data_IF_709393787680
#
_entry.id   IF_709393787680
#
_cell.length_a   1.000
_cell.length_b   1.000
_cell.length_c   1.000
_cell.angle_alpha   90.00
_cell.angle_beta   90.00
_cell.angle_gamma   90.00
#
_symmetry.space_group_name_H-M   'P 1'
#
loop_
_entity.id
_entity.type
_entity.pdbx_description
1 polymer ?
#
# COMPACT_ATOMS: atom_id res chain seq x y z
N UNK A 1 3.95 -17.43 29.19
CA UNK A 1 3.21 -16.88 30.22
C UNK A 1 2.17 -15.71 29.73
N UNK A 2 2.61 -14.69 29.15
CA UNK A 2 2.37 -13.67 28.91
C UNK A 2 0.96 -13.39 27.75
N UNK A 3 1.28 -14.57 26.90
CA UNK A 3 -0.21 -15.09 25.57
C UNK A 3 -1.41 -15.56 26.19
N UNK A 4 -1.88 -15.79 28.30
CA UNK A 4 -2.69 -16.63 28.26
C UNK A 4 -3.48 -14.87 28.76
N UNK A 5 -3.07 -14.01 29.48
CA UNK A 5 -3.91 -12.99 29.74
C UNK A 5 -4.52 -12.42 28.78
N UNK A 6 -3.98 -11.87 27.99
CA UNK A 6 -4.24 -10.81 26.93
C UNK A 6 -5.81 -12.09 26.01
N UNK A 7 -5.32 -13.36 26.02
CA UNK A 7 -6.19 -13.84 24.79
C UNK A 7 -7.41 -14.40 25.99
N UNK A 8 -7.26 -14.47 27.19
CA UNK A 8 -8.32 -14.64 28.75
C UNK A 8 -9.24 -13.15 28.67
N UNK A 9 -8.41 -11.96 28.23
CA UNK A 9 -9.53 -10.92 28.26
C UNK A 9 -9.79 -11.18 26.70
N UNK A 10 -9.60 -11.08 25.60
CA UNK A 10 -10.22 -11.34 24.24
C UNK A 10 -11.17 -12.32 24.03
N UNK A 11 -10.84 -13.31 25.06
CA UNK A 11 -12.23 -14.51 24.78
C UNK A 11 -13.25 -13.99 25.67
N UNK A 12 -12.97 -13.38 26.92
CA UNK A 12 -14.26 -12.79 27.54
C UNK A 12 -15.20 -11.71 27.35
N UNK A 13 -14.11 -11.20 26.22
CA UNK A 13 -14.98 -9.79 25.49
C UNK A 13 -15.49 -10.36 24.13
N UNK A 14 -15.42 -11.56 23.64
CA UNK A 14 -15.58 -12.21 22.20
C UNK A 14 -16.34 -10.82 21.33
N UNK A 15 -17.53 -10.91 21.68
CA UNK A 15 -18.30 -10.21 20.66
C UNK A 15 -17.90 -8.81 20.11
N UNK A 16 -17.48 -7.91 21.54
CA UNK A 16 -17.26 -6.83 21.48
C UNK A 16 -15.64 -6.42 20.65
N UNK A 17 -14.95 -7.76 20.55
CA UNK A 17 -13.44 -7.82 20.05
C UNK A 17 -13.69 -8.13 18.51
N UNK A 18 -14.99 -8.63 18.25
CA UNK A 18 -15.23 -9.14 16.65
C UNK A 18 -15.82 -7.73 16.53
N UNK A 19 -16.50 -7.19 16.75
CA UNK A 19 -17.19 -5.79 16.36
C UNK A 19 -16.13 -5.04 16.19
N UNK A 20 -15.17 -4.53 17.00
CA UNK A 20 -14.11 -4.11 16.66
C UNK A 20 -13.19 -4.36 15.69
N UNK A 21 -12.86 -5.99 15.09
CA UNK A 21 -12.43 -6.26 14.14
C UNK A 21 -13.41 -5.84 12.61
N UNK A 22 -14.68 -5.93 12.64
CA UNK A 22 -15.30 -5.72 11.50
C UNK A 22 -15.18 -3.70 11.20
N UNK A 23 -15.47 -3.17 12.48
CA UNK A 23 -14.97 -1.72 12.57
C UNK A 23 -14.00 -0.97 11.68
N UNK A 24 -12.86 -2.03 12.39
CA UNK A 24 -11.63 -1.77 11.43
C UNK A 24 -11.54 -2.25 9.99
N UNK A 25 -12.06 -3.41 9.98
CA UNK A 25 -11.82 -3.56 8.69
C UNK A 25 -13.16 -2.93 7.31
N UNK A 26 -13.76 -2.28 7.66
CA UNK A 26 -14.63 -1.04 7.35
C UNK A 26 -13.85 0.57 7.51
N UNK A 27 -13.16 0.63 8.25
CA UNK A 27 -12.13 1.57 8.56
C UNK A 27 -11.11 1.87 7.17
N UNK A 28 -10.27 0.68 7.08
CA UNK A 28 -9.47 0.35 6.64
C UNK A 28 -10.18 0.56 4.58
N UNK A 29 -11.40 0.08 4.21
CA UNK A 29 -11.63 -0.14 2.97
C UNK A 29 -11.96 1.34 2.84
N UNK A 30 -12.77 2.56 3.77
CA UNK A 30 -12.22 3.89 3.95
C UNK A 30 -11.65 4.44 3.28
N UNK A 31 -10.77 4.45 4.36
CA UNK A 31 -9.23 4.83 4.23
C UNK A 31 -8.42 4.77 3.02
N UNK A 32 -8.31 3.39 2.02
CA UNK A 32 -7.55 2.99 1.29
C UNK A 32 -8.08 3.93 0.40
N UNK A 33 -9.57 3.84 -0.42
CA UNK A 33 -10.61 4.35 -0.93
C UNK A 33 -9.96 6.16 -0.93
N UNK A 34 -10.01 7.01 0.37
CA UNK A 34 -10.11 8.15 0.06
C UNK A 34 -8.33 7.91 -0.34
N UNK A 35 -7.72 7.43 0.04
CA UNK A 35 -6.21 7.36 -0.32
C UNK A 35 -6.09 7.11 -1.95
N UNK A 36 -6.56 6.28 -2.29
CA UNK A 36 -7.06 6.90 -3.97
C UNK A 36 -7.06 7.93 -4.55
N UNK A 37 -8.52 8.13 -3.83
CA UNK A 37 -8.91 9.87 -4.45
C UNK A 37 -7.49 11.14 -4.31
N UNK A 38 -7.30 10.99 -3.42
CA UNK A 38 -5.70 11.77 -2.70
C UNK A 38 -4.58 11.19 -3.74
N UNK A 39 -4.19 9.90 -4.05
CA UNK A 39 -3.29 10.12 -4.90
C UNK A 39 -3.70 10.54 -6.49
N UNK A 40 -4.68 10.85 -7.32
CA UNK A 40 -5.65 11.14 -7.96
C UNK A 40 -5.51 12.23 -7.75
N UNK A 41 -5.90 13.31 -7.19
CA UNK A 41 -5.50 14.96 -6.81
C UNK A 41 -4.05 15.34 -6.51
N UNK A 42 -3.33 14.47 -6.14
CA UNK A 42 -1.96 14.69 -6.10
C UNK A 42 -1.11 14.81 -7.04
N UNK A 43 -1.44 13.94 -7.94
CA UNK A 43 -0.89 13.21 -9.32
C UNK A 43 -1.86 14.85 -9.89
N UNK A 44 -3.16 14.80 -10.37
CA UNK A 44 -3.65 16.01 -11.05
C UNK A 44 -3.04 17.41 -10.72
N UNK A 45 -2.99 17.74 -9.38
CA UNK A 45 -2.64 19.29 -8.90
C UNK A 45 -0.59 19.05 -9.50
N UNK A 46 0.13 18.06 -9.01
CA UNK A 46 1.31 18.55 -9.17
C UNK A 46 1.85 18.13 -10.84
N UNK A 47 1.21 17.25 -11.74
CA UNK A 47 1.40 16.82 -12.71
C UNK A 47 2.59 15.69 -12.39
N UNK A 48 2.61 14.99 -11.53
CA UNK A 48 3.51 13.68 -11.51
C UNK A 48 3.00 13.13 -10.90
N UNK A 49 3.24 11.46 -11.35
CA UNK A 49 3.10 10.55 -10.32
C UNK A 49 3.11 10.66 -8.86
N UNK A 50 1.73 9.97 -8.02
CA UNK A 50 1.74 10.58 -7.07
C UNK A 50 2.42 8.99 -6.17
N UNK A 51 3.10 7.83 -6.80
CA UNK A 51 3.39 6.70 -6.24
C UNK A 51 4.62 6.19 -7.52
N UNK A 52 5.37 5.43 -7.06
CA UNK A 52 6.22 4.59 -7.53
C UNK A 52 5.67 3.91 -8.77
N UNK A 53 6.54 3.28 -9.59
CA UNK A 53 6.11 1.91 -10.74
C UNK A 53 5.91 0.59 -9.83
N UNK A 54 6.46 0.27 -9.14
CA UNK A 54 6.43 -0.82 -8.75
C UNK A 54 5.17 -1.42 -7.84
N UNK A 55 5.49 -0.22 -6.80
CA UNK A 55 3.76 -0.25 -5.95
C UNK A 55 2.21 -0.67 -6.81
N UNK A 56 2.31 0.63 -7.61
CA UNK A 56 0.75 0.34 -8.60
C UNK A 56 0.68 -0.70 -9.25
N UNK A 57 2.01 -1.22 -10.13
CA UNK A 57 1.93 -2.65 -10.85
C UNK A 57 1.88 -4.00 -10.30
N UNK A 58 2.52 -3.69 -8.83
CA UNK A 58 2.18 -5.32 -7.98
C UNK A 58 1.10 -5.07 -7.72
N UNK A 59 0.03 -4.09 -7.49
CA UNK A 59 -1.37 -3.77 -6.43
C UNK A 59 -2.32 -4.30 -7.92
N UNK A 60 -2.49 -3.93 -9.13
CA UNK A 60 -2.86 -4.11 -10.36
C UNK A 60 -2.88 -5.32 -10.56
N UNK A 61 -1.58 -5.97 -10.46
CA UNK A 61 -1.68 -7.37 -10.74
C UNK A 61 -1.51 -8.32 -9.76
N UNK A 62 -2.07 -8.09 -8.75
CA UNK A 62 -2.32 -8.86 -7.44
C UNK A 62 -4.03 -9.21 -7.47
N UNK A 63 -4.63 -7.80 -7.48
CA UNK A 63 -5.60 -7.62 -7.92
C UNK A 63 -6.27 -8.44 -8.90
N UNK A 64 -5.59 -8.56 -10.30
CA UNK A 64 -6.13 -9.55 -11.43
C UNK A 64 -6.15 -11.05 -10.62
N UNK A 65 -4.74 -11.23 -10.38
CA UNK A 65 -5.02 -12.49 -10.37
C UNK A 65 -5.65 -13.17 -9.04
N UNK A 66 -6.17 -12.69 -8.20
CA UNK A 66 -7.14 -13.13 -7.41
C UNK A 66 -8.32 -12.61 -7.32
N UNK A 67 -8.73 -11.40 -8.35
CA UNK A 67 -10.11 -11.09 -9.00
C UNK A 67 -10.36 -12.22 -10.08
N UNK A 68 -9.88 -12.66 -10.20
CA UNK A 68 -10.31 -13.21 -11.93
C UNK A 68 -9.45 -14.41 -12.37
N UNK A 69 -8.71 -14.92 -11.86
CA UNK A 69 -7.91 -16.02 -11.99
C UNK A 69 -8.31 -17.10 -11.10
N UNK A 70 -7.74 -16.62 -9.42
CA UNK A 70 -7.96 -17.13 -8.71
C UNK A 70 -9.34 -16.84 -7.43
N UNK A 71 -10.32 -16.45 -7.91
CA UNK A 71 -11.16 -15.81 -6.86
C UNK A 71 -12.34 -16.62 -5.80
N UNK A 72 -11.51 -17.63 -5.24
CA UNK A 72 -11.75 -18.55 -4.53
C UNK A 72 -10.78 -17.74 -3.05
N UNK A 73 -9.75 -18.05 -3.59
CA UNK A 73 -8.69 -17.24 -2.68
C UNK A 73 -9.31 -16.19 -2.10
N UNK A 74 -10.25 -15.17 -2.28
CA UNK A 74 -11.13 -13.95 -1.84
C UNK A 74 -12.23 -14.25 -1.54
N UNK A 75 -12.59 -15.51 -1.08
CA UNK A 75 -14.32 -15.90 -0.79
C UNK A 75 -14.51 -14.63 0.07
N UNK A 76 -14.09 -14.71 0.84
CA UNK A 76 -14.69 -13.46 1.83
C UNK A 76 -14.68 -11.85 1.52
N UNK A 77 -13.97 -11.77 0.15
CA UNK A 77 -13.76 -10.70 -0.28
C UNK A 77 -14.01 -10.67 -1.86
N UNK A 78 -14.88 -11.15 -2.34
CA UNK A 78 -14.77 -11.71 -4.11
C UNK A 78 -15.40 -10.65 -5.07
N UNK A 79 -16.43 -9.41 -4.27
CA UNK A 79 -16.77 -8.40 -4.97
C UNK A 79 -15.71 -7.25 -4.61
N UNK A 80 -15.42 -7.20 -3.03
CA UNK A 80 -14.33 -6.17 -3.16
C UNK A 80 -13.00 -5.98 -3.58
N UNK A 81 -12.47 -7.18 -3.85
CA UNK A 81 -11.38 -7.00 -4.91
C UNK A 81 -11.75 -6.28 -6.02
N UNK A 82 -12.29 -6.70 -6.77
CA UNK A 82 -12.75 -6.49 -8.03
C UNK A 82 -13.35 -5.29 -8.12
N UNK A 83 -13.98 -4.58 -7.31
CA UNK A 83 -13.88 -3.08 -7.08
C UNK A 83 -12.97 -2.56 -6.93
N UNK A 84 -12.24 -2.93 -6.45
CA UNK A 84 -10.68 -1.99 -5.84
C UNK A 84 -9.50 -2.07 -6.63
N UNK A 85 -9.76 -3.33 -7.98
CA UNK A 85 -9.16 -3.24 -9.33
C UNK A 85 -9.72 -2.29 -10.24
N UNK A 86 -11.06 -1.94 -10.28
CA UNK A 86 -11.76 -1.12 -11.38
C UNK A 86 -11.16 0.35 -10.98
N UNK A 87 -10.92 0.22 -9.22
CA UNK A 87 -10.78 1.40 -8.86
C UNK A 87 -9.20 1.89 -9.12
N UNK A 88 -8.01 0.52 -9.20
CA UNK A 88 -6.90 0.75 -10.03
C UNK A 88 -6.53 0.90 -10.97
N UNK A 89 -7.56 0.36 -11.83
CA UNK A 89 -7.37 0.53 -13.20
C UNK A 89 -7.71 2.33 -13.50
N UNK A 90 -8.23 3.06 -12.84
CA UNK A 90 -8.64 4.86 -13.12
C UNK A 90 -7.55 5.42 -12.65
N UNK A 91 -6.84 4.60 -11.56
CA UNK A 91 -5.67 5.21 -10.50
C UNK A 91 -4.22 5.31 -11.66
N UNK A 92 -3.62 4.26 -12.17
CA UNK A 92 -2.80 3.94 -12.84
C UNK A 92 -2.76 4.56 -14.30
N UNK A 93 -4.05 4.54 -14.91
CA UNK A 93 -3.95 5.31 -16.19
C UNK A 93 -3.78 7.12 -15.76
N UNK A 94 -4.50 7.17 -14.61
CA UNK A 94 -3.69 9.10 -14.25
C UNK A 94 -2.19 8.56 -13.35
N UNK A 95 -1.75 7.79 -13.14
CA UNK A 95 0.04 7.99 -12.75
C UNK A 95 0.18 7.82 -14.63
N UNK A 96 0.08 6.97 -14.95
CA UNK A 96 0.72 6.85 -16.61
C UNK A 96 1.04 8.03 -17.23
N UNK A 97 -0.37 8.88 -17.14
CA UNK A 97 -0.47 10.14 -17.81
C UNK A 97 0.49 11.29 -17.50
N UNK A 98 0.81 10.77 -16.10
CA UNK A 98 2.00 12.35 -15.63
C UNK A 98 3.04 11.39 -15.36
N UNK A 99 3.28 10.11 -15.65
CA UNK A 99 4.72 9.83 -15.62
C UNK A 99 5.65 10.00 -16.15
N UNK A 100 5.96 11.08 -17.60
CA UNK A 100 6.57 11.08 -18.30
C UNK A 100 7.50 12.40 -17.78
N UNK A 101 7.13 13.22 -17.07
CA UNK A 101 7.21 14.35 -16.35
C UNK A 101 8.83 13.95 -15.06
N UNK A 102 8.57 13.09 -14.96
CA UNK A 102 9.34 12.47 -14.02
C UNK A 102 10.71 12.11 -14.62
N UNK A 103 10.74 11.35 -15.93
CA UNK A 103 11.46 11.37 -16.74
C UNK A 103 12.18 12.00 -17.83
N UNK A 104 12.39 13.07 -17.69
CA UNK A 104 13.09 14.23 -18.44
C UNK A 104 14.65 14.32 -18.49
N UNK A 105 15.04 13.85 -17.88
CA UNK A 105 16.61 13.97 -18.11
C UNK A 105 16.98 12.17 -18.80
N UNK A 106 15.90 11.68 -19.09
CA UNK A 106 16.00 9.72 -19.74
C UNK A 106 15.14 10.24 -20.81
N UNK A 107 15.25 10.52 -22.13
CA UNK A 107 13.89 10.94 -23.04
C UNK A 107 13.23 9.49 -23.53
N UNK A 108 14.32 8.37 -23.42
CA UNK A 108 14.00 7.01 -24.17
C UNK A 108 12.96 6.51 -23.25
N UNK A 109 13.32 6.24 -21.94
CA UNK A 109 12.28 6.05 -20.83
C UNK A 109 11.10 6.80 -20.83
N UNK A 110 10.90 7.94 -20.78
CA UNK A 110 10.12 9.21 -20.93
C UNK A 110 9.03 8.98 -21.67
N UNK A 111 8.87 8.73 -23.20
CA UNK A 111 8.79 8.36 -24.15
C UNK A 111 8.23 6.95 -24.06
N UNK A 112 8.73 6.17 -24.00
CA UNK A 112 8.28 4.54 -23.63
C UNK A 112 7.82 3.82 -22.20
N UNK A 113 7.38 5.11 -21.20
CA UNK A 113 7.20 4.96 -20.05
C UNK A 113 5.98 3.71 -19.44
N UNK A 114 4.43 4.35 -20.79
CA UNK A 114 3.97 3.11 -20.34
C UNK A 114 4.30 1.93 -20.93
N UNK A 115 5.46 1.49 -21.89
CA UNK A 115 5.54 -0.21 -22.34
C UNK A 115 6.60 -0.38 -20.83
N UNK A 116 7.16 0.66 -20.01
CA UNK A 116 8.08 0.04 -18.77
C UNK A 116 6.88 -0.12 -17.93
N UNK A 117 5.83 0.02 -17.36
CA UNK A 117 4.57 -0.03 -16.47
C UNK A 117 3.53 -1.57 -17.03
N UNK A 118 3.41 -1.76 -18.32
CA UNK A 118 3.28 -2.93 -18.93
C UNK A 118 4.07 -4.26 -18.59
N UNK A 119 4.95 -3.87 -19.61
CA UNK A 119 6.09 -4.83 -18.82
C UNK A 119 6.10 -5.12 -17.21
N UNK A 120 6.33 -4.60 -16.25
CA UNK A 120 6.12 -4.18 -14.72
C UNK A 120 5.34 -4.76 -14.29
N UNK A 121 4.05 -4.62 -14.38
CA UNK A 121 2.66 -4.78 -14.41
C UNK A 121 2.83 -6.88 -14.86
N UNK A 122 3.06 -6.80 -15.87
CA UNK A 122 2.99 -7.93 -16.50
C UNK A 122 4.47 -9.24 -16.10
N UNK A 123 5.44 -8.65 -15.64
CA UNK A 123 5.96 -9.33 -14.27
C UNK A 123 5.52 -9.65 -13.23
N UNK A 124 5.09 -9.08 -12.63
CA UNK A 124 4.28 -9.10 -11.33
C UNK A 124 3.06 -10.19 -11.34
N UNK A 125 2.33 -9.88 -12.73
CA UNK A 125 1.61 -10.81 -13.06
C UNK A 125 1.72 -12.18 -12.80
N UNK A 126 3.01 -12.38 -13.59
CA UNK A 126 3.48 -13.91 -13.54
C UNK A 126 3.95 -14.08 -12.47
N UNK A 127 4.67 -13.48 -11.88
CA UNK A 127 5.26 -13.42 -10.15
C UNK A 127 4.17 -13.97 -9.50
N UNK A 128 2.65 -13.21 -9.40
CA UNK A 128 2.02 -13.66 -8.69
C UNK A 128 1.23 -15.23 -9.30
N UNK A 129 0.62 -15.18 -10.26
CA UNK A 129 0.32 -16.71 -10.71
C UNK A 129 1.72 -17.86 -10.59
N UNK A 130 2.59 -17.62 -10.52
CA UNK A 130 3.95 -18.87 -10.27
C UNK A 130 3.54 -18.84 -9.07
N UNK A 131 3.76 -17.79 -7.97
CA UNK A 131 3.54 -17.90 -6.41
C UNK A 131 2.51 -18.95 -6.28
N UNK A 132 1.25 -17.91 -6.51
CA UNK A 132 0.03 -18.87 -6.22
C UNK A 132 -0.42 -20.08 -6.98
N UNK A 133 0.38 -20.79 -7.38
CA UNK A 133 0.65 -22.49 -8.15
C UNK A 133 1.46 -22.60 -7.11
N UNK A 134 2.74 -22.53 -6.57
CA UNK A 134 3.67 -22.71 -5.92
C UNK A 134 2.81 -23.56 -4.27
N UNK A 135 2.53 -22.14 -3.93
CA UNK A 135 2.25 -22.19 -2.47
C UNK A 135 0.58 -22.38 -2.30
N UNK A 136 0.14 -22.30 -3.54
CA UNK A 136 -1.73 -22.29 -3.07
C UNK A 136 -2.49 -21.11 -3.44
N UNK A 137 -3.51 -21.27 -3.80
CA UNK A 137 -4.31 -19.75 -4.24
C UNK A 137 -4.66 -18.72 -3.05
N UNK A 138 -4.73 -19.64 -2.30
CA UNK A 138 -5.06 -18.56 -0.40
C UNK A 138 -3.93 -18.26 -0.09
N UNK A 139 -2.32 -18.82 0.13
CA UNK A 139 -1.77 -18.79 0.77
C UNK A 139 -0.85 -17.59 -0.37
N UNK A 140 -0.85 -17.85 -1.49
CA UNK A 140 -1.24 -16.45 -2.58
C UNK A 140 -1.42 -15.00 -2.53
N UNK A 141 -2.94 -15.31 -2.25
CA UNK A 141 -3.24 -13.82 -2.25
C UNK A 141 -3.43 -13.25 -0.79
N UNK A 142 -3.14 -13.91 0.38
CA UNK A 142 -2.21 -13.66 1.45
C UNK A 142 -0.91 -12.77 1.31
N UNK A 143 0.31 -13.34 1.07
CA UNK A 143 1.68 -13.26 0.70
C UNK A 143 1.91 -12.05 -0.29
N UNK A 144 1.01 -12.12 -1.47
CA UNK A 144 1.13 -11.47 -2.73
C UNK A 144 0.86 -9.97 -2.08
N UNK A 145 -0.51 -10.15 -1.11
CA UNK A 145 -1.00 -8.67 -0.86
C UNK A 145 -0.10 -8.03 0.33
N UNK A 146 0.61 -8.74 1.21
CA UNK A 146 1.73 -8.94 2.27
C UNK A 146 3.14 -7.96 0.87
N UNK A 147 3.19 -8.37 -0.51
CA UNK A 147 4.42 -7.45 -1.19
C UNK A 147 3.61 -6.16 -1.98
N UNK A 148 2.62 -6.63 -1.99
CA UNK A 148 1.86 -5.35 -2.02
C UNK A 148 2.08 -4.21 -1.23
N UNK A 149 1.64 -4.13 -0.16
CA UNK A 149 1.27 -3.58 0.98
C UNK A 149 2.98 -3.29 1.20
N UNK A 150 3.83 -3.64 1.35
CA UNK A 150 5.50 -3.24 1.50
C UNK A 150 5.81 -2.54 0.58
N UNK A 151 5.54 -2.64 -0.63
CA UNK A 151 6.14 -1.78 -1.70
C UNK A 151 5.12 -0.55 -1.53
N UNK A 152 4.10 -0.54 -0.96
CA UNK A 152 3.02 0.48 -0.93
C UNK A 152 3.70 1.19 -0.21
N UNK A 153 4.06 0.89 1.13
CA UNK A 153 4.98 1.72 2.61
C UNK A 153 6.58 2.34 1.95
N UNK A 154 7.37 1.20 0.98
CA UNK A 154 8.33 1.58 0.37
C UNK A 154 8.43 2.40 -0.43
N UNK A 155 7.84 2.38 -1.13
CA UNK A 155 7.68 3.45 -2.68
C UNK A 155 8.09 4.90 -2.41
N UNK A 156 6.81 5.68 -1.82
CA UNK A 156 6.43 7.35 -1.12
C UNK A 156 7.97 7.34 -0.61
N UNK A 157 9.15 6.37 0.09
CA UNK A 157 9.64 6.74 0.79
C UNK A 157 10.86 6.97 -0.20
N UNK A 158 11.20 5.84 -1.05
CA UNK A 158 12.24 6.11 -2.63
C UNK A 158 12.17 6.98 -3.07
N UNK A 159 10.60 7.82 -3.90
CA UNK A 159 9.79 8.76 -4.00
C UNK A 159 10.44 10.13 -3.58
N UNK A 160 10.69 10.30 -2.59
CA UNK A 160 10.51 11.84 -1.71
C UNK A 160 12.54 11.65 -2.13
N UNK A 161 13.24 10.85 -1.21
CA UNK A 161 14.24 10.53 -1.21
C UNK A 161 14.85 10.64 -2.63
N UNK A 162 14.55 10.28 -3.52
CA UNK A 162 15.09 10.23 -5.24
C UNK A 162 14.74 11.36 -5.98
N UNK A 163 13.65 12.22 -5.42
CA UNK A 163 13.53 13.62 -5.97
C UNK A 163 13.61 14.71 -5.16
N UNK A 164 14.57 14.35 -3.69
CA UNK A 164 14.83 15.17 -2.79
C UNK A 164 13.67 16.71 -2.85
N UNK A 165 12.02 16.24 -2.99
CA UNK A 165 11.51 17.27 -2.73
C UNK A 165 10.08 16.51 -2.18
N UNK A 166 9.29 17.54 -1.69
CA UNK A 166 7.97 17.06 -0.98
C UNK A 166 6.63 17.18 -1.90
N UNK A 167 7.44 17.70 -3.36
CA UNK A 167 6.33 18.15 -5.01
C UNK A 167 5.96 16.70 -5.29
N UNK A 168 4.47 16.10 -5.18
CA UNK A 168 3.42 15.00 -5.40
C UNK A 168 3.81 14.06 -4.26
N UNK A 169 4.03 14.38 -3.13
CA UNK A 169 3.79 13.64 -1.93
C UNK A 169 2.87 14.21 -1.10
N UNK A 170 2.80 13.17 -0.02
CA UNK A 170 1.41 13.87 1.10
C UNK A 170 1.40 12.89 2.49
N UNK A 171 1.15 14.00 3.30
CA UNK A 171 0.88 13.60 4.81
C UNK A 171 -0.36 12.65 4.75
N UNK A 172 -1.34 13.49 4.08
CA UNK A 172 -2.95 13.19 4.12
C UNK A 172 -2.99 11.77 3.32
N UNK A 173 -2.61 11.50 2.08
CA UNK A 173 -2.28 9.99 1.42
C UNK A 173 -1.63 8.99 2.78
N UNK A 174 -0.53 9.36 2.87
CA UNK A 174 0.10 8.52 3.59
C UNK A 174 -0.84 7.94 5.06
N UNK A 175 -1.46 9.11 5.80
CA UNK A 175 -2.06 9.18 7.06
C UNK A 175 -2.96 7.95 6.93
N UNK A 176 -4.28 8.20 5.80
CA UNK A 176 -5.10 7.18 5.24
C UNK A 176 -4.68 5.85 5.44
N UNK A 177 -3.38 5.76 3.96
CA UNK A 177 -2.52 4.41 4.50
C UNK A 177 -2.64 3.85 5.59
N UNK A 178 -1.86 4.81 6.33
CA UNK A 178 -1.21 4.11 7.53
C UNK A 178 -2.32 3.53 8.73
N UNK A 179 -3.92 4.33 8.63
CA UNK A 179 -4.58 4.30 9.54
C UNK A 179 -5.04 2.85 8.94
N UNK A 180 -5.28 2.36 7.53
CA UNK A 180 -6.03 1.14 7.19
C UNK A 180 -5.15 -0.10 6.98
N UNK A 181 -3.97 0.29 7.25
CA UNK A 181 -2.54 -0.67 7.43
C UNK A 181 -2.90 -1.24 8.97
N UNK A 182 -2.33 -0.35 10.06
CA UNK A 182 -2.72 -0.64 11.43
C UNK A 182 -3.51 -1.17 11.93
N UNK A 183 -4.70 -0.47 10.95
CA UNK A 183 -6.09 -1.11 11.56
C UNK A 183 -6.42 -2.36 11.29
N UNK A 184 -5.95 -3.13 9.66
CA UNK A 184 -5.40 -4.30 9.27
C UNK A 184 -4.93 -4.93 10.39
N UNK A 185 -3.62 -5.02 10.74
CA UNK A 185 -2.71 -5.58 11.60
C UNK A 185 -3.12 -5.97 13.21
N UNK A 186 -4.60 -4.98 13.30
CA UNK A 186 -4.94 -4.97 14.80
C UNK A 186 -5.91 -5.79 14.37
N UNK A 187 -6.95 -5.98 13.89
CA UNK A 187 -8.05 -7.15 12.82
C UNK A 187 -6.96 -8.29 13.01
N UNK A 188 -6.54 -8.75 12.08
CA UNK A 188 -5.44 -9.79 12.11
C UNK A 188 -4.93 -10.22 13.42
N UNK A 189 -4.89 -9.36 14.13
CA UNK A 189 -4.23 -10.13 16.00
C UNK A 189 -5.47 -10.29 16.45
N UNK A 190 -6.78 -9.71 16.69
CA UNK A 190 -7.99 -9.91 17.04
C UNK A 190 -8.98 -11.08 16.59
N UNK A 191 -8.52 -11.27 15.28
CA UNK A 191 -8.94 -13.05 14.55
C UNK A 191 -8.15 -13.67 14.95
N UNK A 192 -6.44 -13.41 15.07
CA UNK A 192 -5.70 -14.88 15.29
C UNK A 192 -6.32 -14.89 16.93
N UNK A 193 -6.33 -14.37 18.41
CA UNK A 193 -6.94 -14.48 19.38
C UNK A 193 -8.27 -15.37 19.48
N UNK A 194 -8.79 -14.98 18.04
CA UNK A 194 -10.38 -15.47 18.26
C UNK A 194 -10.61 -16.62 17.66
N UNK A 195 -9.58 -17.46 17.28
CA UNK A 195 -9.11 -18.53 16.53
C UNK A 195 -10.25 -18.69 15.54
N UNK A 196 -9.86 -17.56 14.71
CA UNK A 196 -10.96 -17.53 12.95
C UNK A 196 -9.86 -18.37 12.16
N UNK A 197 -10.79 -19.06 11.41
CA UNK A 197 -9.78 -19.75 10.01
C UNK A 197 -8.78 -18.49 9.38
N UNK A 198 -9.23 -17.36 9.29
CA UNK A 198 -8.39 -16.12 9.05
C UNK A 198 -7.00 -15.87 9.36
N UNK A 199 -7.14 -15.99 10.77
CA UNK A 199 -6.09 -15.72 11.82
C UNK A 199 -4.86 -16.15 11.68
N UNK A 200 -4.83 -17.68 11.61
CA UNK A 200 -3.47 -18.79 11.72
C UNK A 200 -1.96 -18.09 11.03
N UNK A 201 -2.26 -17.19 10.41
CA UNK A 201 -1.11 -16.77 9.77
C UNK A 201 -0.34 -15.99 10.60
N UNK A 202 -0.94 -15.01 11.31
CA UNK A 202 -0.07 -15.12 12.22
C UNK A 202 0.80 -15.25 13.39
N UNK A 203 1.08 -16.60 13.73
CA UNK A 203 1.76 -17.34 14.37
C UNK A 203 3.47 -17.52 13.25
N UNK A 204 3.07 -17.39 11.80
CA UNK A 204 3.53 -17.10 10.96
C UNK A 204 5.26 -16.65 11.46
N UNK A 205 6.28 -16.64 11.76
CA UNK A 205 7.66 -15.78 11.69
C UNK A 205 7.34 -14.95 10.16
N UNK A 206 7.32 -15.38 9.36
CA UNK A 206 6.80 -14.29 7.89
C UNK A 206 6.33 -13.20 8.30
N UNK A 207 5.28 -13.97 8.49
CA UNK A 207 4.28 -13.01 9.29
C UNK A 207 4.75 -11.71 9.97
N UNK A 208 5.13 -12.30 11.12
CA UNK A 208 5.47 -11.47 11.87
C UNK A 208 6.48 -10.27 11.67
N UNK A 209 7.68 -10.95 10.38
CA UNK A 209 8.57 -9.94 10.30
C UNK A 209 7.99 -8.99 9.12
N UNK A 210 7.26 -9.22 8.38
CA UNK A 210 6.53 -8.43 7.75
C UNK A 210 5.76 -7.64 8.27
N UNK A 211 4.99 -8.01 9.58
CA UNK A 211 4.35 -6.55 9.80
C UNK A 211 5.35 -5.22 10.79
N UNK A 212 6.48 -6.16 11.05
CA UNK A 212 7.74 -5.36 11.30
C UNK A 212 8.09 -4.51 10.29
N UNK A 213 8.74 -5.11 9.11
CA UNK A 213 8.75 -3.89 8.20
C UNK A 213 8.34 -3.33 7.43
N UNK A 214 6.98 -3.60 7.60
CA UNK A 214 5.78 -2.37 7.02
C UNK A 214 5.49 -1.50 7.93
N UNK A 215 5.72 -1.71 9.55
CA UNK A 215 6.17 -0.54 10.27
C UNK A 215 6.74 0.28 10.33
N UNK A 216 7.64 -0.28 10.32
CA UNK A 216 9.28 0.39 9.80
C UNK A 216 9.26 1.52 9.09
N UNK A 217 9.18 1.04 7.72
CA UNK A 217 8.84 1.77 6.79
C UNK A 217 7.66 2.89 7.15
N UNK A 218 6.78 2.75 7.44
CA UNK A 218 5.78 3.51 7.61
C UNK A 218 5.68 4.44 8.75
N UNK A 219 6.10 4.04 9.67
CA UNK A 219 6.81 5.32 10.31
C UNK A 219 8.22 6.24 10.28
N UNK A 220 9.14 5.40 9.13
CA UNK A 220 10.14 6.21 8.66
C UNK A 220 9.76 7.25 7.47
N UNK A 221 8.75 7.18 6.51
CA UNK A 221 7.90 8.14 5.56
C UNK A 221 7.90 9.52 6.73
N UNK A 222 7.25 9.96 7.18
CA UNK A 222 6.82 10.84 8.12
C UNK A 222 8.37 11.67 8.41
N UNK A 223 9.20 10.96 8.59
CA UNK A 223 10.19 11.72 9.19
C UNK A 223 10.73 12.32 8.07
N UNK A 224 11.14 11.48 6.91
CA UNK A 224 11.73 11.85 5.48
C UNK A 224 10.96 12.69 4.98
N UNK A 225 9.85 12.80 5.29
CA UNK A 225 8.73 14.25 4.66
C UNK A 225 9.43 15.10 5.61
N UNK A 226 9.13 15.20 6.46
CA UNK A 226 9.62 16.18 7.41
C UNK A 226 10.91 17.12 7.35
N UNK A 227 11.89 15.97 7.26
CA UNK A 227 13.51 16.30 6.67
C UNK A 227 13.37 17.48 5.16
N UNK A 228 12.90 16.35 4.85
CA UNK A 228 12.68 17.12 3.04
C UNK A 228 12.07 18.84 2.79
N UNK A 229 10.93 18.37 3.93
CA UNK A 229 10.30 19.98 3.88
C UNK A 229 10.75 21.22 4.66
N UNK A 230 11.72 20.54 5.85
CA UNK A 230 12.41 21.54 6.14
C UNK A 230 13.64 22.08 5.47
N UNK A 231 14.43 21.60 4.70
CA UNK A 231 15.64 21.88 3.79
C UNK A 231 14.85 22.39 2.68
N UNK A 232 13.90 22.42 2.04
CA UNK A 232 12.88 23.43 1.16
C UNK A 232 12.38 24.64 1.68
N UNK A 233 11.89 25.04 3.16
CA UNK A 233 11.59 25.56 3.32
C UNK A 233 12.92 26.90 3.68
N UNK A 234 14.04 26.18 3.74
CA UNK A 234 15.06 27.10 4.43
C UNK A 234 15.19 27.33 2.84
N UNK A 235 15.63 26.69 2.21
CA UNK A 235 16.09 27.66 0.55
C UNK A 235 15.04 28.07 0.23
N UNK A 236 13.83 28.42 -0.13
CA UNK A 236 12.78 29.19 -0.43
C UNK A 236 13.06 30.60 0.64
N UNK A 237 13.59 30.44 1.65
CA UNK A 237 13.67 31.29 2.52
C UNK A 237 15.14 32.43 2.18
N UNK A 238 15.76 31.66 1.46
CA UNK A 238 17.22 32.34 1.06
C UNK A 238 17.26 33.02 -0.09
N UNK A 239 16.23 31.98 -0.99
CA UNK A 239 15.51 32.16 -2.15
C UNK A 239 15.35 33.77 -2.51
N UNK A 240 14.15 33.77 -1.36
CA UNK A 240 13.82 35.21 -1.35
C UNK A 240 14.45 36.46 -0.05
N UNK A 241 15.50 36.14 0.15
CA UNK A 241 16.17 36.97 0.59
C UNK A 241 17.46 37.36 -0.46
N UNK A 242 17.59 36.62 -1.19
CA UNK A 242 18.70 37.11 -2.43
C UNK A 242 17.91 38.04 -3.20
N UNK A 243 16.33 37.90 -3.47
CA UNK A 243 15.77 38.46 -4.66
C UNK A 243 15.32 39.95 -3.88
N UNK A 244 15.62 40.24 -2.94
CA UNK A 244 15.51 41.64 -2.15
C UNK A 244 16.49 42.34 -2.27
#
# INVERSE_FOLDING_TARGET
MENGFIASIILQHRDVFASVAEFLRILAGICWTLNYFSMLYKSWRHKLPSTGIFPICCDIAWEYVYAFVYPSASAHWQGGVRVWFLVHCIVIIFIIRYAPNEWTNMPLVQRYIWLVYGAVILGFAFGQLAFAAEVGPELGFFYGGVLCQTLASLGPICQILSRNSTRGASLLTWLLRAIATFGGFIKLSIYFFLGRDEGPWFESPMCKFYIGLTLILDFTYPFCYYFIRRQESVRDTQKARKSK
#
